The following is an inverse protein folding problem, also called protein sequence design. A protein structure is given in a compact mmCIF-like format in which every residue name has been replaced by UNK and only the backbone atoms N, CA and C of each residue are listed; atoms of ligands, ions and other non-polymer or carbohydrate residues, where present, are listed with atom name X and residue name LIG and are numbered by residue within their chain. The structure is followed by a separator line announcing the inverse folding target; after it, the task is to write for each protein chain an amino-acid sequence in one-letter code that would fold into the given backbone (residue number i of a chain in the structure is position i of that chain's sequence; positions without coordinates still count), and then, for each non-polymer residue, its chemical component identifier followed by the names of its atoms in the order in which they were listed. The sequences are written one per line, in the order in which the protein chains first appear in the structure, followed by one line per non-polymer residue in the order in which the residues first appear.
data_IF_822985723223
#
_entry.id   IF_822985723223
#
_cell.length_a   1.000
_cell.length_b   1.000
_cell.length_c   1.000
_cell.angle_alpha   90.00
_cell.angle_beta   90.00
_cell.angle_gamma   90.00
#
_symmetry.space_group_name_H-M   'P 1'
#
loop_
_entity.id
_entity.type
_entity.pdbx_description
1 polymer ?
#
# COMPACT_ATOMS: atom_id res chain seq x y z
N UNK A 1 23.71 5.12 4.75
CA UNK A 1 23.48 4.00 3.47
C UNK A 1 21.56 4.24 3.71
N UNK A 2 20.84 5.13 3.38
CA UNK A 2 20.05 5.31 2.71
C UNK A 2 19.36 5.75 1.90
N UNK A 3 18.43 5.72 0.92
CA UNK A 3 18.38 6.42 -0.77
C UNK A 3 17.12 6.44 -0.68
N UNK A 4 16.39 7.88 -0.87
CA UNK A 4 14.60 8.37 -1.30
C UNK A 4 14.79 7.65 -2.54
N UNK A 5 14.03 6.98 -2.96
CA UNK A 5 13.52 6.51 -4.16
C UNK A 5 12.58 7.22 -4.81
N UNK A 6 11.01 7.63 -4.24
CA UNK A 6 9.94 8.20 -4.36
C UNK A 6 9.55 8.84 -3.32
N UNK A 7 9.28 10.06 -3.29
CA UNK A 7 7.98 10.98 -2.59
C UNK A 7 7.01 11.28 -3.33
N UNK A 8 5.92 10.75 -2.98
CA UNK A 8 4.44 10.67 -3.44
C UNK A 8 3.39 11.50 -2.46
N UNK A 9 2.74 12.60 -2.86
CA UNK A 9 1.72 13.05 -2.01
C UNK A 9 0.40 13.62 -3.05
N UNK A 10 -0.57 13.34 -1.95
CA UNK A 10 -1.59 13.23 -2.65
C UNK A 10 -2.76 14.20 -1.63
N UNK A 11 -3.30 15.51 -2.09
CA UNK A 11 -3.74 15.86 -1.41
C UNK A 11 -5.48 16.19 -1.12
N UNK A 12 -6.04 15.12 -1.99
CA UNK A 12 -7.65 14.48 -2.15
C UNK A 12 -7.48 13.07 -1.29
N UNK A 13 -6.45 12.52 -0.94
CA UNK A 13 -6.54 11.46 0.02
C UNK A 13 -5.57 11.95 0.97
N UNK A 14 -5.08 13.04 1.44
CA UNK A 14 -4.45 13.68 2.00
C UNK A 14 -3.49 12.83 3.12
N UNK A 15 -2.65 12.18 2.24
CA UNK A 15 -1.59 11.45 2.48
C UNK A 15 -0.19 11.39 1.35
N UNK A 16 0.50 11.52 2.01
CA UNK A 16 1.83 11.45 1.19
C UNK A 16 2.94 9.75 1.87
N UNK A 17 3.34 9.35 0.65
CA UNK A 17 4.02 7.57 0.44
C UNK A 17 5.19 8.05 0.42
N UNK A 18 6.89 7.56 1.10
CA UNK A 18 7.95 7.63 0.54
C UNK A 18 8.93 6.31 0.95
N UNK A 19 8.76 6.45 -0.30
CA UNK A 19 9.88 5.15 -0.60
C UNK A 19 11.28 5.70 0.01
N UNK A 20 11.99 4.46 0.36
CA UNK A 20 13.50 4.41 0.34
C UNK A 20 13.83 3.39 0.33
N UNK A 21 15.28 3.37 -0.30
CA UNK A 21 16.20 1.86 0.44
C UNK A 21 16.88 2.03 1.06
N UNK A 22 17.92 0.89 1.55
CA UNK A 22 19.48 1.05 2.00
C UNK A 22 19.13 -0.53 3.01
N UNK A 23 20.04 -0.60 3.70
CA UNK A 23 20.57 -1.54 4.60
C UNK A 23 19.53 -1.65 5.13
N UNK A 24 19.31 -3.01 6.32
CA UNK A 24 18.56 -3.51 7.30
C UNK A 24 18.67 -2.45 8.26
N UNK A 25 19.63 -2.24 8.61
CA UNK A 25 20.12 -1.37 10.10
C UNK A 25 19.78 0.15 9.86
N UNK A 26 20.04 0.42 8.59
CA UNK A 26 19.63 2.18 8.15
C UNK A 26 18.38 2.59 7.72
N UNK A 27 17.65 1.34 7.15
CA UNK A 27 16.07 1.44 6.56
C UNK A 27 15.32 1.22 8.69
N UNK A 28 15.87 0.51 9.39
CA UNK A 28 15.17 0.59 10.27
C UNK A 28 15.20 1.88 11.25
N UNK A 29 16.56 2.40 11.66
CA UNK A 29 16.76 4.12 12.05
C UNK A 29 15.86 4.78 11.05
N UNK A 30 16.27 4.97 9.61
CA UNK A 30 15.49 6.13 9.04
C UNK A 30 13.68 6.47 9.31
N UNK A 31 13.41 4.85 9.48
CA UNK A 31 12.13 4.39 9.97
C UNK A 31 11.31 5.37 10.84
N UNK A 32 12.09 5.05 11.86
CA UNK A 32 12.10 5.40 13.04
C UNK A 32 12.53 7.04 14.14
N UNK A 33 13.42 7.45 12.98
CA UNK A 33 13.52 9.05 12.92
C UNK A 33 12.61 9.63 12.12
N UNK A 34 12.17 8.99 10.89
CA UNK A 34 10.79 9.68 9.82
C UNK A 34 9.53 9.38 10.33
N UNK A 35 9.30 8.40 11.67
CA UNK A 35 8.32 8.59 12.18
C UNK A 35 8.09 9.35 13.59
N UNK A 36 9.23 9.54 13.97
CA UNK A 36 9.46 10.60 15.53
C UNK A 36 8.80 11.87 14.12
N UNK A 37 9.54 12.44 13.79
CA UNK A 37 9.26 13.75 13.19
C UNK A 37 7.84 13.85 12.84
N UNK A 38 7.45 12.77 11.97
CA UNK A 38 5.93 13.12 11.78
C UNK A 38 5.10 12.61 13.03
N UNK A 39 5.22 12.35 13.57
CA UNK A 39 4.42 12.50 15.60
C UNK A 39 4.94 14.08 15.71
N UNK A 40 5.67 14.60 15.84
CA UNK A 40 5.62 15.86 16.54
C UNK A 40 5.13 16.75 15.16
N UNK A 41 5.34 16.59 14.06
CA UNK A 41 4.52 17.54 13.29
C UNK A 41 3.31 17.50 13.03
N UNK A 42 2.21 16.52 12.67
CA UNK A 42 1.18 15.47 12.62
C UNK A 42 0.30 16.09 13.96
N UNK A 43 -1.21 16.60 13.64
CA UNK A 43 -2.27 16.81 14.51
C UNK A 43 -3.20 15.52 14.27
N UNK A 44 -3.04 14.58 14.25
CA UNK A 44 -4.52 13.77 13.66
C UNK A 44 -5.74 14.03 13.86
N UNK A 45 -6.58 14.96 14.91
CA UNK A 45 -7.30 15.32 15.77
C UNK A 45 -8.29 16.43 14.63
N UNK A 46 -6.90 17.00 13.89
CA UNK A 46 -7.17 17.80 12.83
C UNK A 46 -7.70 17.26 11.34
N UNK A 47 -6.55 15.95 11.25
CA UNK A 47 -6.50 15.37 9.50
C UNK A 47 -8.10 14.89 9.55
N UNK A 48 -8.11 15.14 8.37
CA UNK A 48 -9.25 14.47 7.55
C UNK A 48 -8.97 13.92 5.82
N UNK A 49 -9.09 13.08 5.52
CA UNK A 49 -8.57 12.69 3.78
C UNK A 49 -9.37 11.46 3.42
N UNK A 50 -9.59 11.46 2.39
CA UNK A 50 -10.27 9.97 1.25
C UNK A 50 -9.50 8.65 1.92
N UNK A 51 -8.53 8.59 2.21
CA UNK A 51 -8.14 7.08 2.53
C UNK A 51 -8.24 6.90 3.72
N UNK A 52 -8.68 5.52 4.29
CA UNK A 52 -8.43 5.23 5.77
C UNK A 52 -7.22 5.54 6.29
N UNK A 53 -7.06 5.98 7.51
CA UNK A 53 -5.99 6.14 8.43
C UNK A 53 -6.39 5.93 9.89
N UNK A 54 -5.15 5.39 11.06
CA UNK A 54 -5.02 5.28 12.33
C UNK A 54 -4.52 6.23 12.92
N UNK A 55 -3.48 6.86 12.23
CA UNK A 55 -2.23 7.32 12.59
C UNK A 55 -1.86 8.13 11.95
N UNK A 56 -0.67 9.02 12.13
CA UNK A 56 -0.25 10.53 11.75
C UNK A 56 1.09 9.73 10.87
N UNK A 57 1.64 8.59 11.06
CA UNK A 57 2.50 7.30 10.50
C UNK A 57 1.22 6.43 9.90
N UNK A 58 0.57 6.26 9.15
CA UNK A 58 -0.83 5.09 9.66
C UNK A 58 0.02 3.69 8.83
N UNK A 59 1.23 3.26 8.11
CA UNK A 59 1.78 2.41 8.21
C UNK A 59 3.17 2.27 7.71
N UNK A 60 4.19 1.35 8.47
CA UNK A 60 5.55 1.15 8.37
C UNK A 60 5.65 -0.21 7.66
N UNK A 61 5.81 -0.92 6.55
CA UNK A 61 6.14 -1.69 5.71
C UNK A 61 7.52 -1.85 5.60
N UNK A 62 8.09 -3.34 6.10
CA UNK A 62 9.50 -3.61 5.85
C UNK A 62 8.98 -4.42 4.62
N UNK A 63 9.78 -4.32 3.30
CA UNK A 63 9.48 -5.29 1.71
C UNK A 63 11.05 -5.64 2.03
N UNK A 64 11.83 -7.01 1.54
CA UNK A 64 12.89 -7.97 1.19
C UNK A 64 13.16 -6.81 -0.12
N UNK A 65 14.60 -6.95 -0.73
CA UNK A 65 14.71 -6.18 -1.79
C UNK A 65 15.54 -7.07 -2.01
N UNK A 66 16.91 -7.11 -2.24
CA UNK A 66 18.05 -7.60 -2.55
C UNK A 66 18.82 -8.02 -1.23
N UNK A 67 18.93 -9.88 -1.50
CA UNK A 67 19.92 -10.63 -0.83
C UNK A 67 18.92 -10.34 0.81
N UNK A 68 18.18 -9.76 1.23
CA UNK A 68 16.95 -10.17 2.67
C UNK A 68 16.02 -10.59 2.22
N UNK A 69 15.81 -11.77 3.22
CA UNK A 69 14.42 -12.28 3.47
C UNK A 69 13.34 -11.81 4.09
N UNK A 70 12.37 -12.44 4.05
CA UNK A 70 11.30 -12.12 4.40
C UNK A 70 11.42 -11.65 5.98
N UNK A 71 12.14 -13.07 6.55
CA UNK A 71 12.11 -13.16 7.96
C UNK A 71 12.72 -11.83 8.78
N UNK A 72 14.33 -11.57 8.41
CA UNK A 72 14.99 -10.04 8.26
C UNK A 72 14.11 -9.13 8.41
N UNK A 73 12.93 -9.01 7.35
CA UNK A 73 11.92 -7.99 6.72
C UNK A 73 11.46 -7.86 8.61
N UNK A 74 10.57 -8.92 8.81
CA UNK A 74 9.69 -8.96 10.50
C UNK A 74 10.86 -8.72 11.58
N UNK A 75 11.28 -9.00 11.55
CA UNK A 75 12.34 -8.71 12.57
C UNK A 75 12.78 -7.21 12.76
N UNK A 76 12.72 -6.54 11.63
CA UNK A 76 12.90 -5.28 11.56
C UNK A 76 11.52 -4.77 12.19
N UNK A 77 10.47 -4.75 11.46
CA UNK A 77 9.16 -4.64 12.16
C UNK A 77 8.80 -4.88 13.67
N UNK A 78 9.33 -6.16 14.30
CA UNK A 78 9.04 -6.35 15.49
C UNK A 78 10.29 -4.91 16.26
N UNK A 79 11.39 -4.92 15.58
CA UNK A 79 11.90 -4.15 16.70
C UNK A 79 11.75 -2.56 16.41
N UNK A 80 11.73 -2.18 15.22
CA UNK A 80 10.58 -1.03 15.23
C UNK A 80 9.14 -0.75 15.97
N UNK A 81 8.37 -1.72 15.87
CA UNK A 81 7.52 -1.77 16.81
C UNK A 81 7.85 -1.89 18.67
N UNK A 82 8.64 -2.10 19.24
CA UNK A 82 9.60 -2.15 20.17
C UNK A 82 9.96 -0.81 20.55
N UNK A 83 10.49 0.06 20.04
CA UNK A 83 10.83 1.16 19.70
C UNK A 83 9.47 2.36 19.73
N UNK A 84 9.03 2.18 19.02
CA UNK A 84 7.78 2.96 19.04
C UNK A 84 6.75 2.98 19.56
N UNK A 85 6.37 1.87 20.85
CA UNK A 85 5.54 1.17 21.71
C UNK A 85 6.45 2.07 23.42
N UNK A 86 7.77 2.53 23.14
CA UNK A 86 8.63 3.27 24.03
C UNK A 86 7.99 4.43 24.27
N UNK A 87 8.17 5.21 23.10
CA UNK A 87 7.54 6.24 23.09
C UNK A 87 5.75 6.84 23.10
N UNK A 88 5.54 5.65 23.79
CA UNK A 88 4.01 5.40 24.25
C UNK A 88 3.05 5.76 22.82
N UNK A 89 3.51 4.73 22.00
CA UNK A 89 2.62 4.88 20.37
C UNK A 89 2.12 3.05 20.24
N UNK A 90 0.39 3.08 20.39
CA UNK A 90 0.15 1.50 19.98
C UNK A 90 0.68 0.95 18.77
N UNK A 91 1.23 0.02 18.71
CA UNK A 91 1.56 -0.88 16.94
C UNK A 91 0.95 -1.68 16.98
N UNK A 92 0.39 -2.03 15.87
CA UNK A 92 0.07 -3.08 15.45
C UNK A 92 0.40 -3.99 14.34
N UNK A 93 1.17 -5.29 14.42
CA UNK A 93 1.55 -6.32 13.27
C UNK A 93 0.75 -6.63 12.54
N UNK A 94 1.29 -6.31 11.10
CA UNK A 94 0.19 -6.74 10.01
C UNK A 94 1.08 -8.16 9.20
N UNK A 95 0.65 -8.57 7.77
CA UNK A 95 0.69 -9.32 6.81
C UNK A 95 1.68 -10.77 7.39
N UNK A 96 2.78 -10.90 7.33
CA UNK A 96 3.88 -11.60 8.01
C UNK A 96 4.68 -11.49 9.42
N UNK A 97 4.19 -10.40 9.76
CA UNK A 97 4.38 -9.98 11.12
C UNK A 97 3.18 -10.70 11.63
N UNK A 98 1.85 -10.92 11.41
CA UNK A 98 0.96 -10.55 12.28
C UNK A 98 0.37 -11.47 13.09
N UNK A 99 0.67 -11.45 14.52
CA UNK A 99 0.53 -12.47 15.87
C UNK A 99 -1.10 -13.08 15.75
N UNK A 100 -1.80 -12.83 14.70
CA UNK A 100 -2.98 -12.90 14.91
C UNK A 100 -3.86 -13.37 13.20
N UNK A 101 -4.84 -13.84 12.80
CA UNK A 101 -4.79 -14.38 11.73
C UNK A 101 -5.25 -13.10 10.70
N UNK A 102 -6.29 -12.64 11.37
CA UNK A 102 -6.92 -11.21 11.41
C UNK A 102 -6.60 -10.32 10.59
N UNK A 103 -5.55 -10.20 11.38
CA UNK A 103 -4.55 -9.21 11.94
C UNK A 103 -3.45 -8.50 10.05
N UNK A 104 -3.94 -10.22 9.28
CA UNK A 104 -3.08 -9.98 8.62
C UNK A 104 -3.31 -9.37 7.24
N UNK A 105 -4.43 -8.87 7.41
CA UNK A 105 -5.36 -8.08 6.83
C UNK A 105 -5.35 -6.62 7.01
N UNK A 106 -4.77 -5.62 6.94
CA UNK A 106 -4.69 -4.54 7.20
C UNK A 106 -5.86 -3.65 7.34
N UNK A 107 -7.00 -4.33 6.43
CA UNK A 107 -8.27 -3.39 6.69
C UNK A 107 -8.86 -4.21 7.51
N UNK A 108 -8.99 -4.97 8.23
CA UNK A 108 -9.64 -5.65 9.77
C UNK A 108 -8.85 -4.35 10.67
N UNK A 109 -7.38 -4.18 10.77
CA UNK A 109 -6.83 -3.12 11.96
C UNK A 109 -7.53 -1.81 11.38
N UNK A 110 -7.60 -1.82 10.51
CA UNK A 110 -8.39 0.24 10.37
C UNK A 110 -9.96 -0.01 10.14
N UNK A 111 -10.54 -1.02 10.47
CA UNK A 111 -11.69 -0.78 10.84
C UNK A 111 -12.28 0.01 11.98
N UNK A 112 -13.55 0.60 11.47
CA UNK A 112 -13.72 2.11 12.11
C UNK A 112 -12.48 3.49 12.16
N UNK A 113 -11.59 3.40 11.26
CA UNK A 113 -10.53 4.11 11.13
C UNK A 113 -9.99 4.55 12.50
N UNK A 114 -9.80 5.92 12.22
CA UNK A 114 -8.69 6.64 13.71
C UNK A 114 -10.01 6.97 14.70
N UNK A 115 -10.95 7.25 14.47
CA UNK A 115 -12.10 7.81 15.09
C UNK A 115 -12.76 6.14 15.93
N UNK A 116 -12.98 5.54 15.32
CA UNK A 116 -13.52 4.25 15.86
C UNK A 116 -12.68 3.11 16.39
N UNK A 117 -11.07 3.39 16.05
CA UNK A 117 -10.32 2.45 16.86
C UNK A 117 -9.87 3.44 17.95
N UNK A 118 -9.73 4.72 18.06
CA UNK A 118 -9.64 5.02 19.27
C UNK A 118 -10.53 5.23 20.32
N UNK A 119 -11.35 4.56 20.72
CA UNK A 119 -12.61 4.06 21.43
C UNK A 119 -12.70 2.58 21.47
N UNK A 120 -12.14 1.99 20.40
CA UNK A 120 -12.09 0.25 20.47
C UNK A 120 -11.28 -0.42 21.01
N UNK A 121 -9.84 0.58 21.01
CA UNK A 121 -8.53 0.19 22.06
C UNK A 121 -8.43 0.00 23.41
N UNK A 122 -9.39 0.56 23.90
CA UNK A 122 -9.51 1.30 25.33
C UNK A 122 -10.43 -0.18 25.91
N UNK A 123 -11.41 -0.53 24.81
CA UNK A 123 -12.78 -1.47 25.54
C UNK A 123 -12.90 -2.96 25.66
N UNK A 124 -12.27 -2.50 24.11
CA UNK A 124 -12.02 -4.27 23.53
C UNK A 124 -10.81 -5.16 23.45
N UNK A 125 -10.80 -5.99 24.19
CA UNK A 125 -9.65 -6.79 24.09
C UNK A 125 -9.22 -7.26 22.73
N UNK A 126 -10.20 -7.78 21.68
CA UNK A 126 -9.64 -7.85 20.55
C UNK A 126 -8.75 -7.08 19.53
N UNK A 127 -9.00 -5.81 20.41
CA UNK A 127 -8.60 -4.48 19.16
C UNK A 127 -7.40 -4.06 19.94
N UNK A 128 -6.97 -4.27 21.36
CA UNK A 128 -5.76 -4.27 21.57
C UNK A 128 -4.62 -4.38 20.70
N UNK A 129 -3.15 -3.49 21.04
CA UNK A 129 -2.55 -3.34 19.91
C UNK A 129 -1.58 -4.53 20.29
N UNK A 130 -0.43 -5.00 19.62
CA UNK A 130 0.79 -5.87 19.66
C UNK A 130 1.70 -5.02 20.73
N UNK A 131 1.92 -4.32 20.58
CA UNK A 131 3.17 -3.71 21.04
C UNK A 131 2.13 -1.86 22.13
N UNK A 132 2.77 -1.60 23.01
CA UNK A 132 2.73 -0.55 23.45
C UNK A 132 1.13 -0.26 24.17
N UNK A 133 0.66 0.68 24.58
CA UNK A 133 -0.76 1.31 25.52
C UNK A 133 -1.72 0.69 25.12
N UNK A 134 -2.30 -0.10 25.89
CA UNK A 134 -4.12 0.19 24.75
C UNK A 134 -4.71 1.42 24.95
N UNK A 135 -4.04 2.42 24.28
CA UNK A 135 -4.74 4.09 24.22
C UNK A 135 -4.01 4.58 23.22
N UNK A 136 -4.56 5.66 22.72
CA UNK A 136 -3.98 6.30 21.06
C UNK A 136 -3.09 7.04 21.73
N UNK A 137 -1.55 7.62 21.13
CA UNK A 137 -1.30 8.47 21.56
C UNK A 137 -1.93 10.56 21.02
N UNK A 138 -2.73 11.09 21.83
CA UNK A 138 -3.36 12.27 21.85
C UNK A 138 -2.92 13.00 20.58
N UNK A 139 -2.11 12.96 19.82
CA UNK A 139 -2.41 13.80 18.63
C UNK A 139 -1.87 12.49 17.34
N UNK A 140 -1.24 11.45 17.87
CA UNK A 140 -0.67 10.49 16.55
C UNK A 140 -1.22 9.68 16.31
N UNK A 141 -2.58 8.99 17.29
CA UNK A 141 -2.57 7.73 16.76
C UNK A 141 -2.48 6.44 17.14
N UNK A 142 -2.10 5.69 16.11
CA UNK A 142 -1.16 3.89 16.44
C UNK A 142 -0.97 4.15 14.96
N UNK A 143 0.33 3.22 15.03
CA UNK A 143 1.00 2.89 14.23
C UNK A 143 0.74 0.93 13.54
N UNK A 144 0.84 0.92 12.68
CA UNK A 144 0.83 -0.46 11.58
C UNK A 144 2.28 -0.58 11.49
N UNK A 145 2.84 -1.90 11.61
CA UNK A 145 4.20 -1.89 10.89
C UNK A 145 3.88 -3.84 10.58
N UNK A 146 5.07 -3.87 9.72
CA UNK A 146 5.03 -5.13 9.24
C UNK A 146 6.15 -5.59 8.26
N UNK A 147 5.75 -7.02 8.01
CA UNK A 147 7.15 -7.33 7.03
C UNK A 147 5.59 -7.42 5.37
N UNK A 148 6.32 -7.31 4.50
CA UNK A 148 5.51 -7.95 3.39
C UNK A 148 6.36 -8.00 1.88
N UNK A 149 5.55 -8.85 1.15
CA UNK A 149 6.21 -8.87 -0.32
C UNK A 149 6.11 -7.65 -0.91
N UNK A 150 6.43 -7.26 -2.06
CA UNK A 150 6.67 -5.96 -2.84
C UNK A 150 4.66 -5.74 -3.44
N UNK A 151 4.15 -4.57 -2.99
CA UNK A 151 2.62 -4.35 -3.05
C UNK A 151 2.87 -3.45 -4.43
N UNK A 152 2.12 -3.25 -5.58
CA UNK A 152 1.87 -2.30 -6.05
C UNK A 152 1.22 -1.65 -6.50
N UNK A 153 1.02 -0.29 -6.04
CA UNK A 153 -0.37 0.28 -6.24
C UNK A 153 0.06 1.37 -7.88
N UNK A 154 -1.21 1.08 -8.10
CA UNK A 154 -1.80 1.39 -9.61
C UNK A 154 -3.34 1.61 -9.43
N UNK A 155 -3.54 2.99 -10.07
CA UNK A 155 -4.32 4.01 -10.22
C UNK A 155 -4.74 3.69 -11.68
N UNK A 156 -6.28 3.62 -12.04
CA UNK A 156 -6.54 3.84 -13.18
C UNK A 156 -7.86 4.56 -13.09
N UNK A 157 -7.73 5.65 -14.22
CA UNK A 157 -8.46 6.93 -14.19
C UNK A 157 -9.48 6.40 -15.58
N UNK A 158 -11.11 6.91 -15.17
CA UNK A 158 -12.04 6.78 -15.85
C UNK A 158 -12.61 7.90 -16.40
N UNK A 159 -13.40 7.86 -17.64
CA UNK A 159 -13.73 9.20 -18.38
C UNK A 159 -14.50 9.98 -17.80
N UNK A 160 -15.12 9.85 -16.69
CA UNK A 160 -16.54 9.90 -16.00
C UNK A 160 -16.34 11.14 -14.95
N UNK A 161 -17.06 11.85 -14.28
CA UNK A 161 -17.22 12.57 -13.15
C UNK A 161 -17.87 11.57 -11.74
N UNK A 162 -18.86 10.35 -12.34
CA UNK A 162 -19.99 9.92 -11.02
C UNK A 162 -18.98 8.56 -10.96
N UNK A 163 -18.73 9.00 -9.58
CA UNK A 163 -17.60 8.46 -8.83
C UNK A 163 -18.76 7.07 -8.37
N UNK A 164 -19.85 6.83 -8.64
CA UNK A 164 -20.56 5.66 -8.61
C UNK A 164 -20.00 4.50 -9.51
N UNK A 165 -19.74 5.06 -10.89
CA UNK A 165 -19.21 3.82 -11.56
C UNK A 165 -17.83 3.00 -10.86
N UNK A 166 -17.18 4.43 -10.55
CA UNK A 166 -15.21 4.16 -10.40
C UNK A 166 -16.12 3.17 -9.13
N UNK A 167 -17.01 3.10 -8.03
CA UNK A 167 -17.09 2.38 -6.97
C UNK A 167 -17.85 1.13 -7.89
N UNK A 168 -18.29 0.81 -8.53
CA UNK A 168 -18.83 -0.42 -8.82
C UNK A 168 -17.57 -1.39 -9.60
N UNK A 169 -17.00 -0.90 -10.63
CA UNK A 169 -15.92 -0.94 -11.22
C UNK A 169 -14.85 -1.64 -10.40
N UNK A 170 -14.47 -0.75 -8.73
CA UNK A 170 -13.81 -1.12 -8.25
C UNK A 170 -14.36 -2.40 -7.30
N UNK A 171 -15.61 -2.25 -6.87
CA UNK A 171 -16.44 -3.91 -6.36
C UNK A 171 -15.96 -4.82 -7.45
N UNK A 172 -16.24 -4.70 -8.42
CA UNK A 172 -16.07 -5.75 -9.53
C UNK A 172 -14.84 -6.74 -9.73
N UNK A 173 -13.55 -5.72 -9.30
CA UNK A 173 -12.56 -6.16 -9.30
C UNK A 173 -11.58 -6.99 -7.99
N UNK A 174 -11.97 -6.03 -6.84
CA UNK A 174 -11.71 -6.26 -5.15
C UNK A 174 -11.99 -7.61 -5.46
N UNK A 175 -11.40 -8.01 -4.56
CA UNK A 175 -10.99 -9.66 -3.85
C UNK A 175 -12.32 -10.30 -3.26
N UNK A 176 -12.57 -9.28 -1.98
CA UNK A 176 -13.58 -9.74 -1.30
C UNK A 176 -15.29 -9.74 -1.93
N UNK A 177 -15.29 -8.92 -3.00
CA UNK A 177 -16.43 -9.05 -3.75
C UNK A 177 -16.66 -10.06 -5.15
N UNK A 178 -15.30 -10.92 -4.77
CA UNK A 178 -15.26 -11.76 -5.53
C UNK A 178 -14.36 -11.55 -7.06
N UNK A 179 -13.24 -10.07 -6.94
CA UNK A 179 -13.40 -10.35 -8.22
C UNK A 179 -11.70 -10.62 -8.11
N UNK A 180 -10.45 -9.75 -8.53
CA UNK A 180 -9.01 -10.22 -8.64
C UNK A 180 -8.91 -11.12 -7.39
N UNK A 181 -7.90 -12.36 -7.25
CA UNK A 181 -7.21 -12.45 -6.41
C UNK A 181 -6.11 -11.87 -6.19
N UNK A 182 -5.70 -11.66 -4.88
CA UNK A 182 -4.29 -10.52 -4.23
C UNK A 182 -4.92 -8.88 -4.86
N UNK A 183 -6.35 -8.62 -5.05
CA UNK A 183 -6.73 -7.04 -5.66
C UNK A 183 -7.56 -6.59 -4.54
N UNK A 184 -7.02 -5.71 -4.01
CA UNK A 184 -7.55 -4.66 -3.29
C UNK A 184 -8.02 -2.92 -4.03
N UNK A 185 -9.15 -3.11 -4.37
CA UNK A 185 -9.58 -1.94 -4.66
C UNK A 185 -10.28 -0.86 -4.67
N UNK A 186 -10.29 0.50 -4.87
CA UNK A 186 -11.50 1.32 -4.19
C UNK A 186 -11.54 2.54 -5.12
N UNK A 187 -13.10 2.69 -5.58
CA UNK A 187 -13.24 4.01 -6.17
C UNK A 187 -13.47 5.42 -5.74
N UNK A 188 -12.24 6.15 -6.47
CA UNK A 188 -12.39 7.50 -5.81
C UNK A 188 -12.94 9.05 -6.51
N UNK A 189 -12.95 9.73 -5.76
CA UNK A 189 -12.83 11.49 -6.68
C UNK A 189 -12.50 12.21 -6.49
N UNK A 190 -11.45 12.78 -7.53
CA UNK A 190 -10.42 13.76 -7.10
C UNK A 190 -11.27 15.02 -7.36
N UNK A 191 -11.00 15.70 -6.65
CA UNK A 191 -11.55 17.18 -6.89
C UNK A 191 -10.67 17.85 -7.68
N UNK A 192 -11.26 18.59 -8.02
CA UNK A 192 -10.80 19.64 -9.45
C UNK A 192 -10.34 18.85 -10.67
N UNK A 193 -10.73 17.14 -10.76
CA UNK A 193 -10.71 16.92 -12.27
C UNK A 193 -11.59 16.48 -12.65
N UNK A 194 -11.73 15.89 -14.12
CA UNK A 194 -13.00 16.33 -14.62
C UNK A 194 -12.96 13.91 -15.08
N UNK A 195 -12.56 13.31 -14.13
CA UNK A 195 -12.41 12.00 -14.04
C UNK A 195 -12.36 11.69 -12.71
N UNK A 196 -12.95 10.57 -12.39
CA UNK A 196 -12.79 9.51 -11.43
C UNK A 196 -11.81 7.94 -11.41
N UNK A 197 -11.60 8.01 -10.16
CA UNK A 197 -10.18 6.79 -10.15
C UNK A 197 -10.73 5.36 -9.52
N UNK A 198 -10.07 4.61 -10.02
CA UNK A 198 -10.45 3.00 -9.45
C UNK A 198 -8.47 2.89 -8.60
N UNK A 199 -8.69 2.86 -7.38
CA UNK A 199 -7.17 2.82 -6.74
C UNK A 199 -7.14 1.68 -6.50
N UNK A 200 -5.97 0.61 -7.01
CA UNK A 200 -5.71 -0.31 -6.64
C UNK A 200 -4.42 -0.78 -6.12
N UNK A 201 -4.43 -1.67 -5.30
CA UNK A 201 -3.50 -2.35 -4.14
C UNK A 201 -3.23 -3.94 -4.68
N UNK A 202 -2.45 -4.15 -5.00
CA UNK A 202 -2.15 -5.60 -5.70
C UNK A 202 -0.64 -5.96 -5.00
N UNK A 203 -1.30 -6.97 -3.81
CA UNK A 203 -0.17 -7.55 -2.98
C UNK A 203 0.75 -8.58 -3.62
N UNK A 204 0.64 -9.28 -4.63
CA UNK A 204 0.84 -10.22 -5.63
C UNK A 204 0.68 -10.26 -7.37
N UNK A 205 1.80 -9.22 -7.75
CA UNK A 205 2.00 -9.16 -8.77
C UNK A 205 2.31 -10.10 -9.96
N UNK A 206 2.78 -11.16 -9.37
CA UNK A 206 3.17 -12.36 -9.71
C UNK A 206 2.28 -13.38 -10.45
N UNK A 207 0.82 -13.47 -9.51
CA UNK A 207 0.05 -14.16 -9.53
C UNK A 207 -1.29 -13.63 -10.05
N UNK A 208 -1.46 -11.91 -10.05
CA UNK A 208 -1.79 -11.10 -10.47
C UNK A 208 -1.52 -9.95 -11.24
N UNK A 209 -1.24 -10.03 -12.88
CA UNK A 209 -0.73 -8.95 -13.20
C UNK A 209 -0.89 -7.71 -13.51
N UNK A 210 -0.57 -6.43 -13.85
CA UNK A 210 -0.84 -5.24 -14.22
C UNK A 210 -2.30 -5.38 -15.03
N UNK A 211 -1.57 -5.76 -16.13
CA UNK A 211 -2.15 -6.00 -17.56
C UNK A 211 -3.65 -6.52 -17.24
N UNK A 212 -3.58 -7.96 -16.74
CA UNK A 212 -5.13 -8.27 -16.09
C UNK A 212 -6.13 -7.19 -15.57
N UNK A 213 -5.69 -6.40 -14.37
CA UNK A 213 -6.14 -5.95 -13.88
C UNK A 213 -6.53 -4.36 -14.81
N UNK A 214 -5.78 -4.26 -15.73
CA UNK A 214 -6.12 -2.89 -16.88
C UNK A 214 -7.51 -3.39 -17.92
N UNK A 215 -7.18 -4.61 -18.22
CA UNK A 215 -8.14 -5.43 -19.16
C UNK A 215 -9.32 -5.24 -18.27
N UNK A 216 -9.41 -6.17 -17.48
CA UNK A 216 -10.86 -6.21 -16.40
C UNK A 216 -11.58 -4.88 -15.80
N UNK A 217 -10.60 -3.97 -15.98
CA UNK A 217 -11.48 -2.26 -15.57
C UNK A 217 -11.75 -1.79 -16.85
N UNK A 218 -11.39 -1.69 -18.03
CA UNK A 218 -11.50 -1.25 -19.19
C UNK A 218 -12.64 -2.13 -19.65
N UNK A 219 -12.81 -3.46 -19.50
CA UNK A 219 -14.14 -4.18 -19.84
C UNK A 219 -15.43 -3.70 -19.22
N UNK A 220 -15.09 -3.27 -17.57
CA UNK A 220 -15.82 -3.29 -17.00
C UNK A 220 -16.45 -1.78 -16.76
N UNK A 221 -15.81 -0.79 -16.71
CA UNK A 221 -16.06 0.26 -17.13
C UNK A 221 -16.92 0.39 -18.43
N UNK A 222 -16.48 -0.25 -20.07
CA UNK A 222 -17.18 0.06 -20.91
C UNK A 222 -18.69 -0.53 -20.62
N UNK A 223 -18.91 -1.59 -19.96
CA UNK A 223 -20.36 -1.51 -19.22
C UNK A 223 -20.95 -0.45 -19.34
N UNK A 224 -20.62 0.98 -18.78
CA UNK A 224 -21.51 2.02 -18.48
C UNK A 224 -21.16 3.10 -19.42
N UNK A 225 -20.68 2.18 -20.50
CA UNK A 225 -20.27 3.59 -21.83
C UNK A 225 -18.99 4.46 -21.38
N UNK A 226 -18.05 4.26 -20.53
CA UNK A 226 -17.34 4.76 -19.95
C UNK A 226 -15.64 4.49 -20.03
N UNK A 227 -14.67 4.71 -20.72
CA UNK A 227 -13.91 4.65 -21.31
C UNK A 227 -12.43 4.82 -19.86
N UNK A 228 -11.57 4.39 -20.19
CA UNK A 228 -10.02 4.62 -19.50
C UNK A 228 -9.73 5.08 -20.34
N UNK A 229 -9.05 6.65 -19.36
CA UNK A 229 -8.43 7.56 -19.98
C UNK A 229 -6.99 8.16 -19.65
N UNK A 230 -6.68 7.21 -18.38
CA UNK A 230 -5.32 7.05 -18.04
C UNK A 230 -4.91 6.49 -17.11
N UNK A 231 -3.56 6.00 -16.53
CA UNK A 231 -3.54 5.22 -15.29
C UNK A 231 -2.37 6.11 -14.45
N UNK A 232 -1.98 5.91 -13.60
CA UNK A 232 -0.99 6.54 -12.58
C UNK A 232 -0.31 5.32 -11.42
N UNK A 233 1.28 5.18 -11.38
CA UNK A 233 1.97 4.38 -10.82
C UNK A 233 2.23 4.78 -9.36
N UNK A 234 1.97 4.42 -8.90
CA UNK A 234 1.99 5.16 -7.33
C UNK A 234 3.41 4.14 -6.58
N UNK A 235 4.85 4.59 -6.87
CA UNK A 235 5.64 4.51 -6.23
C UNK A 235 6.32 3.98 -7.41
N UNK A 236 7.20 2.93 -7.11
CA UNK A 236 8.08 2.27 -8.20
C UNK A 236 7.56 0.52 -8.08
N UNK A 237 7.95 0.19 -9.46
CA UNK A 237 7.66 -0.98 -9.91
C UNK A 237 8.84 -2.22 -10.14
N UNK A 238 9.05 -3.70 -9.23
CA UNK A 238 9.65 -4.30 -9.70
C UNK A 238 9.57 -4.94 -10.97
N UNK A 239 10.95 -5.16 -11.94
CA UNK A 239 11.12 -5.22 -13.06
C UNK A 239 10.57 -6.14 -13.45
N UNK A 240 10.17 -7.69 -13.13
CA UNK A 240 9.24 -8.77 -13.23
C UNK A 240 7.98 -8.02 -13.04
N UNK A 241 7.23 -7.03 -13.02
CA UNK A 241 5.65 -6.60 -12.90
C UNK A 241 5.60 -5.88 -14.60
N UNK A 242 6.65 -5.43 -15.13
CA UNK A 242 7.18 -4.68 -16.10
C UNK A 242 7.11 -5.83 -17.36
N UNK A 243 8.37 -6.35 -17.12
CA UNK A 243 8.24 -7.88 -18.19
C UNK A 243 6.76 -8.76 -18.47
N UNK A 244 6.37 -9.19 -17.60
CA UNK A 244 5.17 -9.59 -17.70
C UNK A 244 3.85 -9.22 -18.39
N UNK A 245 3.97 -7.68 -18.03
CA UNK A 245 3.09 -7.30 -18.78
C UNK A 245 3.58 -6.69 -20.18
N UNK A 246 4.40 -6.61 -20.37
CA UNK A 246 5.04 -6.26 -21.96
C UNK A 246 4.72 -7.66 -22.29
N UNK A 247 5.52 -8.81 -21.97
CA UNK A 247 5.54 -10.19 -22.72
C UNK A 247 3.75 -10.00 -23.27
N UNK A 248 2.78 -10.09 -22.22
CA UNK A 248 1.08 -10.21 -22.53
C UNK A 248 0.92 -9.28 -23.59
N UNK A 249 0.93 -7.59 -23.09
CA UNK A 249 0.69 -7.52 -25.43
C UNK A 249 1.73 -7.89 -26.09
N UNK A 250 2.87 -8.18 -26.31
CA UNK A 250 3.44 -8.21 -27.43
C UNK A 250 3.40 -9.94 -27.70
N UNK A 251 2.59 -10.53 -27.05
CA UNK A 251 2.39 -11.73 -27.66
C UNK A 251 3.66 -12.36 -28.03
N UNK A 252 4.37 -12.84 -27.41
CA UNK A 252 6.09 -13.06 -27.70
C UNK A 252 5.86 -14.62 -27.98
N UNK A 253 6.14 -15.07 -28.80
CA UNK A 253 6.35 -16.44 -29.06
C UNK A 253 8.28 -16.59 -28.73
N UNK A 254 8.99 -15.98 -29.12
CA UNK A 254 10.44 -16.41 -28.66
C UNK A 254 11.01 -14.89 -28.07
N UNK A 255 11.73 -14.81 -26.78
CA UNK A 255 11.49 -16.06 -26.03
C UNK A 255 9.63 -16.56 -25.55
N UNK A 256 9.98 -17.81 -24.98
CA UNK A 256 8.70 -17.66 -24.46
C UNK A 256 8.28 -17.29 -23.24
N UNK A 257 9.47 -17.04 -22.80
CA UNK A 257 9.31 -15.99 -21.25
C UNK A 257 10.64 -14.91 -21.73
N UNK A 258 9.42 -13.36 -21.01
CA UNK A 258 10.91 -12.23 -21.12
C UNK A 258 11.42 -12.25 -19.85
N UNK A 259 12.51 -12.44 -19.48
CA UNK A 259 13.40 -12.13 -18.47
C UNK A 259 14.79 -11.03 -18.89
N UNK A 260 15.04 -11.11 -17.42
CA UNK A 260 16.25 -9.97 -17.24
C UNK A 260 17.44 -10.00 -18.34
N UNK A 261 17.41 -11.15 -18.51
CA UNK A 261 18.77 -11.52 -19.48
C UNK A 261 18.33 -11.30 -21.38
N UNK A 262 16.97 -10.81 -21.09
CA UNK A 262 16.42 -10.33 -22.39
C UNK A 262 16.50 -8.68 -22.53
N UNK A 263 17.32 -8.32 -21.48
CA UNK A 263 17.33 -6.54 -21.55
C UNK A 263 18.29 -6.39 -21.90
N UNK A 264 19.25 -5.34 -22.71
CA UNK A 264 20.66 -4.71 -22.41
C UNK A 264 21.55 -4.65 -21.25
N UNK A 265 20.32 -3.51 -20.38
CA UNK A 265 20.59 -3.09 -19.38
C UNK A 265 21.59 -4.57 -18.32
N UNK A 266 20.85 -5.62 -18.54
CA UNK A 266 21.75 -7.04 -17.83
C UNK A 266 23.30 -6.98 -18.07
N UNK A 267 23.56 -6.87 -19.29
CA UNK A 267 25.18 -6.79 -20.32
C UNK A 267 26.08 -5.77 -19.59
N UNK A 268 25.48 -4.68 -19.27
CA UNK A 268 25.75 -3.12 -19.59
C UNK A 268 25.47 -2.08 -18.31
N UNK A 269 26.41 -1.78 -17.33
CA UNK A 269 25.97 -0.81 -16.46
C UNK A 269 25.92 0.72 -16.87
N UNK A 270 24.71 1.01 -17.56
CA UNK A 270 24.73 2.44 -18.37
C UNK A 270 24.52 3.30 -17.10
#
# INVERSE_FOLDING_TARGET
NTRIVDVEYDSDYNRAVITFVGTPEAVLKANIDAAKKAIELIDMNSHKGQHPRIGAVDVVPFVPAQNVTIEECIELSVKFAEIMAKEGIPVYLYEESARKMERKNIDNIRKGEYEGLKEAIKTDPERKPDYGPSEFHPTAGAIITGARNPLLSFNINLGTKDVRIAKKVAKSIHLHSGGLVNIKAMGTELKNRDYVQVGISNINYRKTPLYRQMELVKLEAARYGVSVISSELVGVLPLGAVLNSLEYYLQLETPEKLEEKHLLEYYFDF
#
